data_IF_812970220149
#
_entry.id   IF_812970220149
#
_cell.length_a   1.000
_cell.length_b   1.000
_cell.length_c   1.000
_cell.angle_alpha   90.00
_cell.angle_beta   90.00
_cell.angle_gamma   90.00
#
_symmetry.space_group_name_H-M   'P 1'
#
loop_
_entity.id
_entity.type
_entity.pdbx_description
1 polymer ?
#
# COMPACT_ATOMS: atom_id res chain seq x y z
N UNK A 1 -8.71 -28.76 59.21
CA UNK A 1 -8.84 -28.13 58.04
C UNK A 1 -8.07 -26.91 57.76
N UNK A 2 -7.39 -26.40 58.51
CA UNK A 2 -6.51 -25.34 58.19
C UNK A 2 -5.23 -25.77 57.87
N UNK A 3 -4.83 -27.02 58.35
CA UNK A 3 -3.39 -27.43 57.25
C UNK A 3 -3.68 -27.66 55.37
N UNK A 4 -5.00 -27.79 55.18
CA UNK A 4 -5.38 -28.23 53.88
C UNK A 4 -5.52 -26.75 53.31
N UNK A 5 -5.66 -25.72 53.87
CA UNK A 5 -6.11 -24.40 53.23
C UNK A 5 -4.59 -23.50 53.54
N UNK A 6 -3.72 -23.96 53.98
CA UNK A 6 -2.20 -23.52 54.04
C UNK A 6 -1.85 -24.24 52.84
N UNK A 7 -2.23 -25.57 52.15
CA UNK A 7 -1.19 -26.18 51.28
C UNK A 7 -1.55 -26.12 50.25
N UNK A 8 -3.11 -25.74 49.64
CA UNK A 8 -3.89 -25.14 48.99
C UNK A 8 -3.03 -23.48 48.56
N UNK A 9 -3.50 -22.39 49.72
CA UNK A 9 -2.62 -21.46 49.39
C UNK A 9 -1.24 -21.35 48.97
N UNK A 10 -0.56 -22.38 49.76
CA UNK A 10 1.17 -22.36 49.28
C UNK A 10 1.18 -22.94 47.79
N UNK A 11 0.27 -24.02 47.29
CA UNK A 11 0.66 -24.18 46.16
C UNK A 11 -0.60 -23.63 44.80
N UNK A 12 -0.91 -22.68 45.11
CA UNK A 12 -1.71 -21.31 44.62
C UNK A 12 -0.98 -20.41 43.70
N UNK A 13 -0.02 -19.73 44.55
CA UNK A 13 0.95 -18.62 44.74
C UNK A 13 1.72 -19.37 43.55
N UNK A 14 2.33 -20.70 43.49
CA UNK A 14 3.44 -20.32 42.09
C UNK A 14 2.87 -20.96 41.05
N UNK A 15 1.59 -21.59 41.25
CA UNK A 15 0.85 -22.36 39.78
C UNK A 15 0.54 -20.66 39.13
N UNK A 16 -0.40 -20.04 40.06
CA UNK A 16 -0.18 -18.24 39.22
C UNK A 16 0.89 -17.94 38.68
N UNK A 17 1.90 -17.80 39.11
CA UNK A 17 2.95 -17.11 39.31
C UNK A 17 3.59 -17.53 37.94
N UNK A 18 3.69 -19.00 37.41
CA UNK A 18 3.61 -19.89 36.36
C UNK A 18 3.07 -19.88 35.20
N UNK A 19 1.41 -19.57 35.27
CA UNK A 19 0.43 -19.61 34.26
C UNK A 19 0.93 -17.22 33.67
N UNK A 20 1.68 -16.73 34.50
CA UNK A 20 1.53 -15.45 34.31
C UNK A 20 2.93 -15.37 33.20
N UNK A 21 3.44 -15.78 33.84
CA UNK A 21 5.47 -16.44 33.07
C UNK A 21 5.19 -16.79 32.26
N UNK A 22 4.18 -17.78 31.12
CA UNK A 22 4.03 -18.57 30.25
C UNK A 22 3.18 -17.79 29.44
N UNK A 23 2.59 -16.96 30.20
CA UNK A 23 1.23 -16.02 29.13
C UNK A 23 2.01 -14.90 28.39
N UNK A 24 3.16 -14.32 29.36
CA UNK A 24 4.29 -13.18 28.96
C UNK A 24 5.64 -13.79 27.76
N UNK A 25 5.74 -15.19 28.32
CA UNK A 25 6.10 -15.56 27.28
C UNK A 25 5.61 -15.76 25.90
N UNK A 26 4.68 -16.32 25.73
CA UNK A 26 3.75 -16.65 24.79
C UNK A 26 3.66 -15.33 23.98
N UNK A 27 3.13 -14.13 24.51
CA UNK A 27 3.14 -12.63 24.27
C UNK A 27 4.31 -11.97 23.68
N UNK A 28 5.31 -12.29 24.40
CA UNK A 28 6.82 -11.70 23.63
C UNK A 28 7.12 -12.63 22.59
N UNK A 29 7.12 -14.20 22.67
CA UNK A 29 7.18 -14.90 21.07
C UNK A 29 6.30 -14.32 19.99
N UNK A 30 5.31 -14.16 20.43
CA UNK A 30 4.43 -13.22 19.05
C UNK A 30 4.79 -12.14 18.48
N UNK A 31 5.13 -11.20 19.44
CA UNK A 31 5.48 -9.52 19.50
C UNK A 31 6.66 -10.29 18.36
N UNK A 32 7.55 -11.08 18.93
CA UNK A 32 9.12 -11.43 18.18
C UNK A 32 8.76 -11.95 16.49
N UNK A 33 7.81 -12.90 16.63
CA UNK A 33 7.53 -13.67 15.22
C UNK A 33 6.48 -12.63 14.13
N UNK A 34 6.15 -11.53 14.77
CA UNK A 34 4.80 -11.12 14.04
C UNK A 34 6.03 -9.65 13.81
N UNK A 35 6.26 -9.15 14.51
CA UNK A 35 7.65 -7.81 14.66
C UNK A 35 8.52 -7.52 13.49
N UNK A 36 9.46 -8.69 13.30
CA UNK A 36 9.88 -9.02 11.84
C UNK A 36 9.65 -8.61 10.34
N UNK A 37 8.18 -9.05 10.29
CA UNK A 37 7.50 -9.05 8.77
C UNK A 37 6.76 -7.82 8.78
N UNK A 38 6.19 -7.34 9.84
CA UNK A 38 5.51 -6.42 9.44
C UNK A 38 6.29 -4.90 9.48
N UNK A 39 7.31 -4.54 10.07
CA UNK A 39 8.87 -3.91 10.03
C UNK A 39 9.23 -4.32 8.31
N UNK A 40 9.40 -5.16 7.92
CA UNK A 40 10.14 -5.48 6.65
C UNK A 40 8.74 -5.27 5.47
N UNK A 41 7.27 -5.60 5.60
CA UNK A 41 6.50 -5.18 5.04
C UNK A 41 6.52 -3.21 4.70
N UNK A 42 6.25 -2.63 5.89
CA UNK A 42 6.84 -1.41 5.91
C UNK A 42 7.86 -0.46 6.02
N UNK A 43 8.84 -0.92 5.66
CA UNK A 43 10.09 -0.82 4.90
C UNK A 43 10.41 -1.19 3.75
N UNK A 44 9.90 -1.91 3.14
CA UNK A 44 9.34 -2.35 1.95
C UNK A 44 8.71 -0.80 0.92
N UNK A 45 7.08 -0.99 1.70
CA UNK A 45 6.61 -0.25 1.23
C UNK A 45 7.27 1.22 1.61
N UNK A 46 7.22 1.52 2.52
CA UNK A 46 8.26 3.35 2.36
C UNK A 46 9.34 3.02 1.57
N UNK A 47 10.22 3.02 0.87
CA UNK A 47 10.91 2.68 0.07
C UNK A 47 10.70 2.84 -1.65
N UNK A 48 9.54 2.36 -1.45
CA UNK A 48 8.75 2.30 -3.16
C UNK A 48 8.52 3.63 -3.70
N UNK A 49 9.05 4.22 -5.05
CA UNK A 49 8.70 4.71 -5.68
C UNK A 49 7.85 5.12 -6.34
N UNK A 50 6.85 6.19 -6.30
CA UNK A 50 5.49 6.17 -6.72
C UNK A 50 5.50 7.44 -7.83
N UNK A 51 5.06 6.78 -8.78
CA UNK A 51 4.87 8.28 -10.27
C UNK A 51 3.39 8.13 -10.14
N UNK A 52 2.85 9.46 -9.63
CA UNK A 52 1.60 10.09 -9.68
C UNK A 52 1.09 11.10 -11.13
N UNK A 53 0.60 10.79 -11.76
CA UNK A 53 0.25 11.08 -13.12
C UNK A 53 -0.96 11.71 -12.77
N UNK A 54 -1.32 12.93 -12.43
CA UNK A 54 -2.53 13.96 -11.85
C UNK A 54 -2.38 15.19 -12.04
N UNK A 55 -3.04 15.79 -12.17
CA UNK A 55 -3.44 18.02 -12.39
C UNK A 55 -3.81 18.48 -11.20
N UNK A 56 -3.42 19.24 -10.73
CA UNK A 56 -3.82 20.51 -9.62
C UNK A 56 -4.52 19.70 -8.75
N UNK A 57 -6.01 19.77 -8.74
CA UNK A 57 -6.72 19.32 -7.33
C UNK A 57 -6.61 18.04 -6.94
N UNK A 58 -6.52 17.26 -8.08
CA UNK A 58 -6.59 15.71 -7.99
C UNK A 58 -5.56 14.88 -7.86
N UNK A 59 -4.06 15.64 -7.85
CA UNK A 59 -3.48 15.24 -7.70
C UNK A 59 -2.66 15.88 -6.10
N UNK A 60 -3.35 16.97 -5.61
CA UNK A 60 -3.74 17.06 -3.89
C UNK A 60 -4.31 16.20 -3.22
N UNK A 61 -5.36 15.90 -3.47
CA UNK A 61 -6.20 14.94 -2.98
C UNK A 61 -5.46 13.36 -3.24
N UNK A 62 -4.95 12.92 -4.25
CA UNK A 62 -4.09 11.56 -4.60
C UNK A 62 -3.44 11.51 -3.51
N UNK A 63 -2.12 12.22 -3.56
CA UNK A 63 -1.07 12.80 -2.65
C UNK A 63 -1.28 12.56 -1.07
N UNK A 64 -2.69 13.68 -1.12
CA UNK A 64 -2.94 13.21 0.64
C UNK A 64 -3.71 12.26 1.12
N UNK A 65 -4.31 11.21 0.10
CA UNK A 65 -4.66 9.94 0.23
C UNK A 65 -3.59 8.97 0.67
N UNK A 66 -2.57 9.04 0.33
CA UNK A 66 -1.47 8.46 0.05
C UNK A 66 -0.62 8.96 1.68
N UNK A 67 -0.09 9.96 1.84
CA UNK A 67 0.33 10.01 2.69
C UNK A 67 -0.86 9.71 4.60
N UNK A 68 -1.96 10.52 4.11
CA UNK A 68 -3.03 9.97 5.41
C UNK A 68 -2.38 8.09 6.16
N UNK A 69 -2.19 7.21 4.95
CA UNK A 69 -2.30 5.98 5.24
C UNK A 69 -1.38 5.69 5.70
N UNK A 70 -0.11 6.51 6.25
CA UNK A 70 1.15 6.50 6.86
C UNK A 70 1.73 5.29 6.32
N UNK A 71 1.77 4.80 5.38
CA UNK A 71 2.47 4.04 4.52
C UNK A 71 3.40 4.48 3.33
N UNK A 72 3.36 5.98 2.66
CA UNK A 72 4.14 6.17 2.14
C UNK A 72 4.77 7.98 2.44
N UNK A 73 6.02 7.83 2.27
CA UNK A 73 6.17 8.54 2.49
C UNK A 73 6.65 9.95 1.29
N UNK A 74 6.60 11.40 1.43
CA UNK A 74 6.51 12.37 0.34
C UNK A 74 7.95 12.20 -0.28
N UNK A 75 8.72 12.07 0.07
CA UNK A 75 9.94 11.70 -0.26
C UNK A 75 9.77 10.74 -1.65
N UNK A 76 9.07 9.73 -1.75
CA UNK A 76 8.65 8.86 -2.47
C UNK A 76 7.93 8.55 -3.14
N UNK A 77 7.58 10.00 -3.37
CA UNK A 77 6.05 10.67 -4.19
C UNK A 77 6.92 11.26 -5.26
N UNK A 78 6.70 10.58 -6.86
CA UNK A 78 7.01 11.73 -8.19
C UNK A 78 6.18 12.42 -8.78
N UNK A 79 5.73 13.73 -8.66
CA UNK A 79 4.39 14.12 -9.34
C UNK A 79 4.73 14.82 -10.33
N UNK A 80 3.51 14.35 -11.43
CA UNK A 80 4.16 14.56 -12.81
C UNK A 80 2.63 14.94 -13.45
N UNK A 81 2.96 16.29 -13.92
CA UNK A 81 1.91 17.34 -14.21
C UNK A 81 1.82 17.75 -15.48
N UNK A 82 2.57 17.56 -16.38
CA UNK A 82 3.15 17.81 -17.78
C UNK A 82 3.70 16.66 -18.00
N UNK A 83 3.71 16.34 -19.64
CA UNK A 83 3.77 15.20 -20.93
C UNK A 83 4.97 15.36 -20.79
N UNK A 84 5.65 16.62 -20.62
CA UNK A 84 7.43 16.55 -20.67
C UNK A 84 7.93 15.84 -19.52
N UNK A 85 7.40 16.01 -18.16
CA UNK A 85 7.90 15.23 -17.35
C UNK A 85 7.62 13.60 -17.16
N UNK A 86 7.24 13.18 -18.31
CA UNK A 86 7.03 11.57 -18.23
C UNK A 86 8.05 10.81 -18.04
N UNK A 87 9.26 11.20 -18.31
CA UNK A 87 10.53 10.58 -18.21
C UNK A 87 11.17 10.65 -16.84
N UNK A 88 10.47 11.62 -15.98
CA UNK A 88 11.44 11.17 -14.44
C UNK A 88 10.43 10.16 -13.76
N UNK A 89 9.19 9.97 -14.12
CA UNK A 89 8.55 8.12 -13.84
C UNK A 89 9.76 7.40 -13.62
N UNK A 90 10.66 6.95 -14.65
CA UNK A 90 11.56 6.15 -14.96
C UNK A 90 12.02 4.76 -14.14
N UNK A 91 12.31 5.88 -12.44
CA UNK A 91 12.95 5.16 -11.13
C UNK A 91 11.77 4.61 -10.09
N UNK A 92 10.75 5.09 -11.01
CA UNK A 92 9.17 4.59 -9.92
C UNK A 92 8.95 3.24 -10.24
N UNK A 93 8.48 2.59 -9.06
CA UNK A 93 8.64 1.26 -8.48
C UNK A 93 6.60 1.19 -9.18
N UNK A 94 6.31 1.85 -8.79
CA UNK A 94 4.42 1.92 -8.97
C UNK A 94 3.99 3.09 -10.11
N UNK A 95 3.70 3.15 -10.95
CA UNK A 95 2.78 3.81 -11.73
C UNK A 95 1.50 4.22 -11.43
N UNK A 96 0.47 5.29 -11.01
CA UNK A 96 -0.61 6.14 -10.63
C UNK A 96 -1.00 6.93 -11.25
N UNK A 97 -2.45 6.71 -12.24
CA UNK A 97 -2.86 7.71 -13.53
C UNK A 97 -3.90 7.96 -13.33
N UNK A 98 -4.48 9.38 -13.09
CA UNK A 98 -5.56 9.89 -12.92
C UNK A 98 -6.18 9.98 -14.25
N UNK A 99 -6.96 8.91 -14.77
CA UNK A 99 -7.60 9.01 -16.15
C UNK A 99 -7.93 10.34 -16.57
N UNK A 100 -8.73 10.80 -16.11
CA UNK A 100 -9.54 12.43 -16.81
C UNK A 100 -8.48 13.27 -17.50
N UNK A 101 -7.19 13.50 -16.55
CA UNK A 101 -6.13 14.30 -16.87
C UNK A 101 -5.18 14.07 -17.58
N UNK A 102 -4.83 12.51 -17.74
CA UNK A 102 -3.93 12.16 -18.58
C UNK A 102 -4.53 10.66 -19.98
N UNK A 103 -6.12 10.81 -19.87
CA UNK A 103 -6.48 9.78 -21.04
C UNK A 103 -5.57 10.15 -22.33
N UNK A 104 -5.34 11.01 -23.17
CA UNK A 104 -4.49 11.50 -23.69
C UNK A 104 -3.02 10.91 -24.38
N UNK A 105 -2.48 10.84 -23.18
CA UNK A 105 -1.20 10.83 -23.10
C UNK A 105 -0.92 9.41 -22.65
N UNK A 106 -2.21 8.42 -22.46
CA UNK A 106 -2.03 7.39 -21.99
C UNK A 106 -1.20 6.03 -22.47
N UNK A 107 -1.41 6.18 -24.00
CA UNK A 107 -0.41 5.10 -24.62
C UNK A 107 1.13 5.63 -24.93
N UNK A 108 1.56 6.90 -24.45
CA UNK A 108 3.13 7.16 -24.23
C UNK A 108 3.42 7.12 -22.50
N UNK A 109 2.16 6.96 -21.68
CA UNK A 109 2.71 6.07 -20.52
C UNK A 109 2.90 4.78 -20.45
N UNK A 110 1.95 3.78 -21.30
CA UNK A 110 2.57 2.93 -21.53
C UNK A 110 3.40 2.17 -21.61
N UNK A 111 3.75 2.71 -22.86
CA UNK A 111 5.51 2.81 -23.62
C UNK A 111 6.42 2.91 -22.77
N UNK A 112 6.58 3.53 -22.21
CA UNK A 112 7.42 4.23 -21.08
C UNK A 112 7.67 2.85 -19.71
N UNK A 113 6.23 2.64 -19.56
CA UNK A 113 6.62 1.51 -18.67
C UNK A 113 7.02 0.29 -18.55
N UNK A 114 8.07 0.12 -17.73
CA UNK A 114 8.48 -0.95 -17.66
C UNK A 114 7.28 -2.57 -17.49
N UNK A 115 7.53 -3.69 -18.10
CA UNK A 115 6.74 -4.82 -18.02
C UNK A 115 6.65 -5.06 -16.47
N UNK A 116 7.79 -5.00 -15.36
CA UNK A 116 7.70 -5.50 -13.90
C UNK A 116 7.03 -4.06 -13.19
N UNK A 117 6.86 -2.92 -13.51
CA UNK A 117 6.43 -1.90 -12.88
C UNK A 117 5.28 -1.79 -13.23
N UNK A 118 4.30 -2.12 -11.76
CA UNK A 118 2.78 -2.04 -12.13
C UNK A 118 2.32 -0.42 -12.30
N UNK A 119 0.93 -0.66 -12.93
CA UNK A 119 0.35 0.57 -13.58
C UNK A 119 -1.30 0.59 -13.34
N UNK A 120 -1.21 1.03 -12.23
CA UNK A 120 -2.54 1.51 -11.46
C UNK A 120 -3.81 2.78 -12.42
N UNK A 121 -4.62 2.88 -12.84
CA UNK A 121 -5.26 3.89 -13.70
C UNK A 121 -6.77 4.12 -13.00
N UNK A 122 -6.39 5.24 -12.23
CA UNK A 122 -7.51 5.86 -11.06
C UNK A 122 -8.35 6.67 -12.16
N UNK A 123 -9.71 5.72 -12.79
CA UNK A 123 -10.89 6.00 -13.51
C UNK A 123 -12.06 6.42 -12.49
N UNK A 124 -12.25 7.37 -11.78
CA UNK A 124 -13.13 7.90 -10.68
C UNK A 124 -14.67 7.36 -11.64
N UNK A 125 -15.99 7.20 -10.92
CA UNK A 125 -17.32 7.11 -11.61
C UNK A 125 -17.96 7.90 -12.07
N UNK A 126 -17.20 9.41 -11.65
CA UNK A 126 -17.77 10.76 -12.19
C UNK A 126 -17.31 10.88 -13.55
N UNK A 127 -15.62 10.31 -14.16
CA UNK A 127 -15.01 10.43 -15.17
C UNK A 127 -16.04 9.60 -16.49
N UNK A 128 -15.18 10.02 -17.37
CA UNK A 128 -15.73 10.10 -18.72
C UNK A 128 -15.40 8.24 -18.54
N UNK A 129 -15.74 7.40 -18.89
CA UNK A 129 -15.46 5.70 -19.06
C UNK A 129 -14.13 5.69 -20.03
N UNK A 130 -13.44 5.02 -19.97
CA UNK A 130 -12.20 4.49 -20.40
C UNK A 130 -12.65 4.02 -21.91
N UNK A 131 -12.48 4.33 -23.01
CA UNK A 131 -13.11 3.93 -24.44
C UNK A 131 -12.68 2.44 -24.80
N UNK A 132 -13.27 1.20 -25.31
CA UNK A 132 -13.00 0.09 -25.81
C UNK A 132 -11.88 0.23 -26.06
N UNK A 133 -11.25 1.11 -27.35
CA UNK A 133 -9.54 0.38 -28.12
C UNK A 133 -8.57 0.98 -26.87
N UNK A 134 -9.08 1.80 -26.36
CA UNK A 134 -7.66 2.25 -25.39
C UNK A 134 -7.83 0.82 -24.24
N UNK A 135 -9.06 0.40 -24.08
CA UNK A 135 -9.26 -0.53 -22.86
C UNK A 135 -8.41 -1.78 -23.71
N UNK A 136 -8.18 -2.48 -24.81
CA UNK A 136 -7.23 -3.34 -25.57
C UNK A 136 -6.17 -2.93 -25.17
N UNK A 137 -5.62 -1.79 -25.62
CA UNK A 137 -4.38 -0.96 -25.01
C UNK A 137 -3.75 -1.69 -23.70
N UNK A 138 -4.79 -1.24 -22.77
CA UNK A 138 -4.34 -0.91 -21.60
C UNK A 138 -4.00 -2.91 -21.08
N UNK A 139 -5.37 -3.31 -21.73
CA UNK A 139 -4.76 -5.09 -21.12
C UNK A 139 -4.04 -5.78 -21.86
N UNK A 140 -3.35 -5.08 -23.16
CA UNK A 140 -2.20 -5.51 -23.90
C UNK A 140 -1.03 -5.41 -22.80
N UNK A 141 -1.00 -4.63 -21.51
CA UNK A 141 0.14 -4.44 -21.00
C UNK A 141 -0.05 -5.64 -19.81
N UNK A 142 0.73 -6.24 -19.13
CA UNK A 142 1.21 -6.72 -17.89
C UNK A 142 0.95 -5.52 -16.86
N UNK A 143 0.62 -6.04 -15.60
CA UNK A 143 0.94 -5.06 -14.31
C UNK A 143 -0.18 -4.18 -14.48
N UNK A 144 -0.98 -4.24 -15.20
CA UNK A 144 -2.64 -3.15 -15.11
C UNK A 144 -3.63 -3.31 -14.33
N UNK A 145 -3.93 -2.25 -14.10
CA UNK A 145 -4.78 -2.39 -12.97
C UNK A 145 -5.36 -1.33 -13.38
N UNK A 146 -7.47 -1.33 -13.17
CA UNK A 146 -8.25 -0.37 -13.26
C UNK A 146 -8.64 0.08 -11.86
N UNK A 147 -8.61 1.40 -10.96
CA UNK A 147 -9.20 1.74 -9.88
C UNK A 147 -10.71 2.90 -10.04
N UNK A 148 -11.72 2.24 -9.53
CA UNK A 148 -12.89 3.36 -9.34
C UNK A 148 -13.11 4.26 -8.04
N UNK A 149 -12.21 3.44 -7.07
CA UNK A 149 -12.54 4.59 -6.07
C UNK A 149 -11.22 4.19 -4.50
N UNK A 150 -11.30 5.51 -4.40
CA UNK A 150 -9.82 5.85 -3.92
C UNK A 150 -9.29 5.16 -2.78
N UNK A 151 -10.33 4.18 -2.19
CA UNK A 151 -10.34 3.55 -0.49
C UNK A 151 -9.31 2.22 -1.73
N UNK A 152 -9.92 1.27 -2.83
CA UNK A 152 -9.53 0.54 -3.81
C UNK A 152 -8.00 0.54 -3.95
N UNK A 153 -7.49 1.73 -4.56
CA UNK A 153 -6.40 2.58 -5.13
C UNK A 153 -5.16 2.41 -4.27
N UNK A 154 -5.76 2.39 -2.87
CA UNK A 154 -4.36 2.26 -1.73
C UNK A 154 -4.22 1.23 -1.71
N UNK A 155 -5.17 -0.08 -1.84
CA UNK A 155 -5.05 -1.73 -1.50
C UNK A 155 -3.80 -2.11 -2.95
N UNK A 156 -4.75 -1.87 -4.15
CA UNK A 156 -3.84 -1.82 -5.52
C UNK A 156 -2.39 -1.75 -5.49
N UNK A 157 -2.25 -0.54 -4.94
CA UNK A 157 -0.46 0.28 -4.84
C UNK A 157 -0.27 -1.11 -4.06
N UNK A 158 -0.32 -1.34 -2.48
CA UNK A 158 0.15 -1.90 -1.79
C UNK A 158 0.19 -3.53 -2.33
N UNK A 159 -0.44 -4.29 -3.35
CA UNK A 159 -0.66 -5.71 -3.52
C UNK A 159 -0.05 -5.56 -4.71
N UNK A 160 0.23 -4.32 -5.46
CA UNK A 160 0.85 -4.34 -6.41
C UNK A 160 2.63 -4.66 -6.56
#
# INVERSE_FOLDING_TARGET
METFRMILDWAGYPSTVIVICVALWRVYLWIRGVSPALKGLGNGLSKRKIALFAKNAELSGLKQTLLRSKLFRDDNLIEIQRPEDIGSAEDASVFVVNWPDWATEITRILEKKKDKVPLIIYCPRTADPIPPDVMVAIDGHRNTAISNFRGRLLNDIVTA
#
